data_IF_564185015227
#
_entry.id   IF_564185015227
#
_cell.length_a   1.000
_cell.length_b   1.000
_cell.length_c   1.000
_cell.angle_alpha   90.00
_cell.angle_beta   90.00
_cell.angle_gamma   90.00
#
_symmetry.space_group_name_H-M   'P 1'
#
loop_
_entity.id
_entity.type
_entity.pdbx_description
1 polymer ?
#
# COMPACT_ATOMS: atom_id res chain seq x y z
N UNK A 1 15.38 -12.26 12.75
CA UNK A 1 14.19 -10.95 11.66
C UNK A 1 15.25 -10.55 10.46
N UNK A 2 15.27 -10.62 9.52
CA UNK A 2 15.92 -9.94 8.42
C UNK A 2 15.89 -8.45 8.42
N UNK A 3 15.12 -7.20 8.90
CA UNK A 3 15.03 -5.95 9.37
C UNK A 3 16.15 -5.52 10.27
N UNK A 4 16.11 -6.85 10.97
CA UNK A 4 17.10 -5.99 12.75
C UNK A 4 18.64 -5.96 12.12
N UNK A 5 19.06 -6.40 10.85
CA UNK A 5 20.66 -6.38 10.53
C UNK A 5 20.66 -4.72 9.81
N UNK A 6 19.42 -4.50 9.28
CA UNK A 6 19.71 -2.99 8.46
C UNK A 6 18.95 -1.95 9.48
N UNK A 7 18.91 -1.88 10.82
CA UNK A 7 18.26 -1.47 12.13
C UNK A 7 18.47 0.18 11.70
N UNK A 8 20.01 0.67 11.35
CA UNK A 8 20.10 2.03 11.18
C UNK A 8 19.53 2.69 10.12
N UNK A 9 19.76 1.70 8.98
CA UNK A 9 18.81 2.07 7.81
C UNK A 9 17.44 2.59 7.99
N UNK A 10 17.08 1.37 8.70
CA UNK A 10 15.09 1.15 8.95
C UNK A 10 14.87 2.64 10.06
N UNK A 11 16.13 2.84 10.90
CA UNK A 11 15.64 3.94 11.96
C UNK A 11 16.13 5.66 11.21
N UNK A 12 16.79 5.36 9.92
CA UNK A 12 17.14 6.72 9.41
C UNK A 12 15.77 6.98 8.80
N UNK A 13 15.11 5.84 7.91
CA UNK A 13 13.67 5.80 6.96
C UNK A 13 12.91 6.17 8.05
N UNK A 14 12.73 5.87 9.39
CA UNK A 14 11.59 6.48 10.51
C UNK A 14 11.94 7.77 11.24
N UNK A 15 13.29 8.36 10.89
CA UNK A 15 13.67 9.65 10.91
C UNK A 15 13.37 10.66 9.88
N UNK A 16 13.52 10.27 8.87
CA UNK A 16 12.76 10.58 7.22
C UNK A 16 11.34 10.85 7.80
N UNK A 17 10.07 9.95 7.82
CA UNK A 17 9.09 9.97 7.53
C UNK A 17 8.52 10.32 8.71
N UNK A 18 9.23 10.71 9.82
CA UNK A 18 8.67 11.74 10.94
C UNK A 18 8.79 13.29 10.24
N UNK A 19 10.10 13.07 9.61
CA UNK A 19 10.31 14.29 9.68
C UNK A 19 9.34 15.41 8.08
N UNK A 20 8.75 14.23 7.45
CA UNK A 20 7.93 14.05 6.40
C UNK A 20 6.32 14.69 7.01
N UNK A 21 5.93 13.89 8.40
CA UNK A 21 4.67 13.74 8.49
C UNK A 21 4.64 15.31 9.27
N UNK A 22 5.73 15.82 10.26
CA UNK A 22 5.86 17.00 10.81
C UNK A 22 5.76 18.26 9.81
N UNK A 23 6.15 18.41 8.33
CA UNK A 23 6.45 19.58 7.29
C UNK A 23 4.64 19.67 6.70
N UNK A 24 4.04 18.02 6.46
CA UNK A 24 2.65 18.15 6.32
C UNK A 24 1.66 19.19 7.16
N UNK A 25 2.04 19.02 9.14
CA UNK A 25 1.32 19.75 9.75
C UNK A 25 1.56 21.34 9.24
N UNK A 26 2.99 21.50 9.44
CA UNK A 26 3.33 22.86 9.34
C UNK A 26 3.02 23.11 7.98
N UNK A 27 3.02 22.45 7.36
CA UNK A 27 2.43 23.17 5.97
C UNK A 27 0.86 23.61 5.87
N UNK A 28 -0.04 22.68 6.69
CA UNK A 28 -1.29 23.08 7.38
C UNK A 28 -1.37 24.33 8.23
N UNK A 29 -0.32 24.74 9.13
CA UNK A 29 -0.27 25.54 10.02
C UNK A 29 0.59 26.89 9.90
N UNK A 30 1.21 26.82 7.70
CA UNK A 30 1.25 27.65 6.91
C UNK A 30 0.47 28.80 6.90
N UNK A 31 -0.68 28.12 6.62
CA UNK A 31 -2.16 28.67 6.00
C UNK A 31 -2.70 29.37 7.19
N UNK A 32 -2.85 28.72 8.13
CA UNK A 32 -3.04 29.55 9.28
C UNK A 32 -2.06 31.37 9.54
N UNK A 33 -1.02 30.85 9.81
CA UNK A 33 0.11 31.98 9.63
C UNK A 33 -0.49 33.52 8.55
N UNK A 34 -0.58 32.54 7.48
CA UNK A 34 -1.20 33.56 5.89
C UNK A 34 -2.22 34.47 6.60
N UNK A 35 -3.46 33.87 6.94
CA UNK A 35 -4.84 34.28 7.35
C UNK A 35 -4.84 35.05 8.66
N UNK A 36 -4.25 34.90 9.42
CA UNK A 36 -3.69 35.40 10.89
C UNK A 36 -3.13 36.81 10.32
N UNK A 37 -2.08 36.77 9.33
CA UNK A 37 -1.06 37.66 9.09
C UNK A 37 -2.36 39.15 8.51
N UNK A 38 -3.06 38.47 7.63
CA UNK A 38 -3.64 39.23 6.78
C UNK A 38 -5.41 39.96 7.96
N UNK A 39 -5.58 39.28 8.68
CA UNK A 39 -6.92 40.19 9.57
C UNK A 39 -5.96 40.92 10.23
N UNK A 40 -6.46 41.75 10.83
CA UNK A 40 -6.51 42.93 12.40
C UNK A 40 -6.58 42.08 13.66
N UNK A 41 -6.26 40.65 14.03
CA UNK A 41 -6.30 39.82 14.89
C UNK A 41 -4.87 40.14 15.26
N UNK A 42 -5.13 40.85 17.03
CA UNK A 42 -4.27 41.11 17.79
C UNK A 42 -3.47 39.38 18.21
N UNK A 43 -4.31 38.71 17.62
CA UNK A 43 -3.62 36.81 18.09
C UNK A 43 -2.46 36.78 16.64
N UNK A 44 -2.04 37.31 16.23
CA UNK A 44 -0.22 36.82 15.04
C UNK A 44 0.33 36.62 16.32
N UNK A 45 1.04 35.31 16.22
CA UNK A 45 1.83 34.09 17.20
C UNK A 45 1.37 33.19 17.73
N UNK A 46 0.19 32.61 17.48
CA UNK A 46 0.05 31.53 18.46
C UNK A 46 0.00 30.19 17.96
N UNK A 47 0.22 30.57 16.34
CA UNK A 47 0.70 28.94 15.17
C UNK A 47 1.92 28.53 15.63
N UNK A 48 2.49 27.16 14.91
CA UNK A 48 3.44 26.31 15.04
C UNK A 48 4.60 27.30 14.43
N UNK A 49 4.27 26.92 12.98
CA UNK A 49 5.03 28.32 12.37
C UNK A 49 5.45 29.91 12.70
N UNK A 50 4.49 30.51 13.10
CA UNK A 50 4.75 31.84 13.95
C UNK A 50 5.80 31.85 14.47
N UNK A 51 5.49 30.74 15.85
CA UNK A 51 6.69 30.51 16.51
C UNK A 51 8.03 29.90 15.57
N UNK A 52 7.77 29.77 14.80
CA UNK A 52 9.42 29.15 14.72
C UNK A 52 10.13 30.37 13.72
N UNK A 53 9.04 30.74 13.02
CA UNK A 53 9.67 32.27 12.41
C UNK A 53 9.80 33.59 13.03
N UNK A 54 8.90 33.18 13.92
CA UNK A 54 9.15 34.63 14.77
C UNK A 54 10.75 34.20 15.87
N UNK A 55 11.47 33.25 16.03
CA UNK A 55 12.33 32.20 16.59
C UNK A 55 13.39 32.88 15.45
N UNK A 56 13.30 32.44 14.39
CA UNK A 56 14.11 32.26 13.42
C UNK A 56 14.92 33.93 13.04
N UNK A 57 13.46 34.46 12.69
CA UNK A 57 13.32 36.11 11.83
C UNK A 57 12.55 36.67 12.75
N UNK A 58 12.89 38.08 13.79
CA UNK A 58 11.79 38.69 14.59
C UNK A 58 11.57 39.68 14.17
N UNK A 59 10.58 40.04 13.88
CA UNK A 59 9.33 40.56 13.06
C UNK A 59 10.20 42.33 12.99
N UNK A 60 10.76 42.95 13.77
CA UNK A 60 11.52 44.00 14.09
C UNK A 60 9.60 44.96 13.81
N UNK A 61 10.74 46.35 13.48
CA UNK A 61 9.53 47.30 13.37
C UNK A 61 8.42 47.08 11.92
N UNK A 62 8.60 45.85 11.21
CA UNK A 62 7.65 45.49 10.03
C UNK A 62 6.35 45.30 10.41
N UNK A 63 5.67 46.19 9.15
CA UNK A 63 3.76 45.42 9.63
C UNK A 63 3.56 44.22 9.47
N UNK A 64 2.81 43.78 10.03
CA UNK A 64 2.37 42.15 9.80
C UNK A 64 2.19 41.61 8.40
N UNK A 65 1.55 42.34 7.04
CA UNK A 65 1.59 42.18 5.84
C UNK A 65 2.68 41.96 5.24
N UNK A 66 3.79 42.72 5.93
CA UNK A 66 5.30 43.36 5.06
C UNK A 66 5.84 41.86 5.68
N UNK A 67 5.97 41.60 6.67
CA UNK A 67 6.81 40.60 7.31
C UNK A 67 6.17 39.23 6.64
N UNK A 68 4.55 39.38 6.54
CA UNK A 68 4.04 37.84 5.90
C UNK A 68 4.61 37.48 4.51
N UNK A 69 4.79 38.98 4.19
CA UNK A 69 4.37 38.85 2.13
C UNK A 69 5.95 37.95 1.69
N UNK A 70 6.52 38.12 3.14
CA UNK A 70 8.41 37.97 2.99
C UNK A 70 8.24 36.25 3.44
N UNK A 71 8.26 36.18 4.67
CA UNK A 71 7.64 35.11 6.00
C UNK A 71 6.93 33.64 4.92
N UNK A 72 6.11 34.16 4.45
CA UNK A 72 4.93 32.76 3.83
C UNK A 72 6.00 32.13 2.58
N UNK A 73 6.42 32.60 1.57
CA UNK A 73 6.95 32.30 0.67
C UNK A 73 8.14 31.40 0.88
N UNK A 74 9.03 32.04 1.27
CA UNK A 74 10.10 31.42 2.19
C UNK A 74 9.95 30.54 2.97
N UNK A 75 9.01 30.28 4.15
CA UNK A 75 8.38 29.38 4.85
C UNK A 75 7.94 28.26 4.30
N UNK A 76 7.09 28.75 3.02
CA UNK A 76 6.67 27.42 1.92
C UNK A 76 7.39 26.53 1.12
N UNK A 77 8.50 27.43 1.09
CA UNK A 77 10.00 26.70 -0.09
C UNK A 77 10.87 26.24 0.99
N UNK A 78 10.49 26.17 2.02
CA UNK A 78 11.46 25.75 2.80
C UNK A 78 10.72 24.61 3.55
N UNK A 79 9.81 24.43 3.94
CA UNK A 79 8.59 23.48 4.40
C UNK A 79 8.65 22.64 3.62
N UNK A 80 8.44 23.07 2.01
CA UNK A 80 9.03 21.98 0.85
C UNK A 80 9.83 21.10 0.70
N UNK A 81 11.13 21.78 1.03
CA UNK A 81 12.33 21.40 0.86
C UNK A 81 12.44 20.45 1.87
N UNK A 82 11.79 20.30 3.52
CA UNK A 82 12.22 19.66 4.47
C UNK A 82 11.42 18.05 4.15
N UNK A 83 9.87 18.80 3.32
CA UNK A 83 9.20 18.37 3.24
C UNK A 83 9.80 16.24 2.22
N UNK A 84 10.12 17.44 0.93
CA UNK A 84 11.00 16.44 -0.34
C UNK A 84 12.20 15.84 0.55
N UNK A 85 12.76 16.20 1.26
CA UNK A 85 14.23 16.04 1.75
C UNK A 85 13.79 14.65 2.81
N UNK A 86 12.38 14.72 3.89
CA UNK A 86 12.10 13.58 4.33
C UNK A 86 11.59 12.24 3.76
N UNK A 87 10.61 12.85 2.97
CA UNK A 87 10.05 12.01 2.07
C UNK A 87 11.45 11.05 1.11
N UNK A 88 12.55 11.62 0.71
CA UNK A 88 13.54 10.94 -0.07
C UNK A 88 14.18 10.38 0.82
N UNK A 89 14.45 10.78 2.05
CA UNK A 89 15.04 9.68 2.98
C UNK A 89 14.49 8.88 3.40
N UNK A 90 13.04 8.91 3.75
CA UNK A 90 12.37 7.88 4.11
C UNK A 90 12.07 6.73 3.43
N UNK A 91 11.91 6.60 2.21
CA UNK A 91 11.77 6.01 0.58
C UNK A 91 13.01 5.47 0.45
N UNK A 92 14.37 6.13 0.54
CA UNK A 92 15.55 5.63 -0.13
C UNK A 92 16.38 4.60 0.47
N UNK A 93 16.16 5.10 2.40
CA UNK A 93 16.71 4.16 3.07
C UNK A 93 15.51 2.81 3.62
N UNK A 94 14.66 3.15 3.68
CA UNK A 94 13.25 1.75 3.47
C UNK A 94 13.42 0.97 2.21
N UNK A 95 13.49 1.86 1.23
CA UNK A 95 14.65 0.70 0.10
C UNK A 95 16.09 -0.24 0.33
N UNK A 96 16.62 0.25 0.64
CA UNK A 96 17.53 -0.37 1.40
C UNK A 96 17.38 -1.49 1.90
N UNK A 97 16.47 -1.26 2.98
CA UNK A 97 15.73 -2.63 4.25
C UNK A 97 15.47 -3.17 2.51
N UNK A 98 14.68 -2.69 2.05
CA UNK A 98 13.40 -3.95 1.58
C UNK A 98 14.43 -4.57 0.44
N UNK A 99 15.54 -4.17 -0.41
CA UNK A 99 16.43 -5.13 -1.42
C UNK A 99 17.26 -5.37 -0.43
N UNK A 100 18.10 -5.50 0.82
CA UNK A 100 18.78 -6.51 1.37
C UNK A 100 17.73 -7.56 1.64
N UNK A 101 16.45 -7.65 1.93
CA UNK A 101 15.49 -8.35 2.55
C UNK A 101 15.48 -9.45 1.28
N UNK A 102 15.13 -8.97 0.22
CA UNK A 102 14.96 -9.62 -1.15
C UNK A 102 16.54 -10.59 -1.52
N UNK A 103 17.76 -9.83 -1.26
CA UNK A 103 18.67 -10.31 -1.78
C UNK A 103 18.97 -11.98 -0.69
N UNK A 104 18.45 -11.69 0.29
CA UNK A 104 18.87 -12.85 1.13
C UNK A 104 17.99 -13.91 1.14
N UNK A 105 16.51 -13.30 1.24
CA UNK A 105 15.59 -14.21 0.27
C UNK A 105 15.89 -15.21 -0.18
N UNK A 106 16.23 -14.33 -1.42
CA UNK A 106 16.61 -14.68 -2.97
C UNK A 106 17.82 -16.26 -3.26
N UNK A 107 18.78 -15.51 -1.84
CA UNK A 107 19.92 -16.80 -1.64
C UNK A 107 19.82 -18.13 -0.94
N UNK A 108 19.11 -17.75 0.10
CA UNK A 108 18.31 -18.67 0.88
C UNK A 108 17.68 -19.88 0.35
N UNK A 109 16.28 -19.32 -0.67
CA UNK A 109 15.76 -20.05 -1.00
C UNK A 109 16.52 -20.73 -2.18
N UNK A 110 17.29 -19.94 -2.93
CA UNK A 110 18.30 -20.80 -3.61
C UNK A 110 18.97 -21.67 -3.14
N UNK A 111 19.50 -21.50 -2.51
CA UNK A 111 20.83 -22.65 -1.61
C UNK A 111 19.76 -23.78 -0.42
N UNK A 112 18.97 -23.53 -0.66
CA UNK A 112 17.50 -24.13 -0.11
C UNK A 112 17.65 -25.29 -1.44
N UNK A 113 17.44 -25.18 -2.57
CA UNK A 113 16.55 -25.51 -3.88
C UNK A 113 17.96 -26.21 -4.21
N UNK A 114 19.03 -26.28 -4.18
CA UNK A 114 19.89 -26.88 -4.52
C UNK A 114 20.45 -28.11 -3.62
N UNK A 115 20.57 -28.20 -2.53
CA UNK A 115 20.53 -28.79 -1.11
C UNK A 115 19.26 -29.99 -0.80
N UNK A 116 17.69 -29.67 -1.86
CA UNK A 116 16.83 -30.75 -1.75
C UNK A 116 16.71 -31.90 -2.13
N UNK A 117 16.28 -32.66 -1.74
CA UNK A 117 16.21 -34.42 -2.87
C UNK A 117 15.76 -34.29 -4.10
N UNK A 118 16.64 -34.77 -4.77
CA UNK A 118 15.93 -34.63 -6.22
C UNK A 118 14.35 -34.98 -6.77
N UNK A 119 14.11 -35.76 -5.95
CA UNK A 119 12.74 -36.55 -5.96
C UNK A 119 11.19 -34.90 -5.36
N UNK A 120 11.82 -34.33 -4.78
CA UNK A 120 11.03 -32.30 -4.57
C UNK A 120 11.30 -32.01 -5.77
N UNK A 121 12.60 -32.09 -6.40
CA UNK A 121 12.87 -30.91 -7.81
C UNK A 121 11.76 -31.56 -8.72
N UNK A 122 12.47 -33.25 -9.00
CA UNK A 122 11.32 -33.35 -10.01
C UNK A 122 9.74 -33.41 -10.17
N UNK A 123 9.21 -32.82 -8.84
CA UNK A 123 7.75 -32.40 -8.51
C UNK A 123 7.04 -31.31 -9.05
N UNK A 124 8.46 -30.57 -9.23
CA UNK A 124 8.13 -28.67 -9.91
C UNK A 124 8.37 -28.90 -11.03
N UNK A 125 7.91 -28.10 -12.25
CA UNK A 125 8.31 -27.79 -13.33
C UNK A 125 9.64 -26.83 -13.54
N UNK A 126 10.25 -26.52 -14.63
CA UNK A 126 11.67 -25.56 -14.24
C UNK A 126 10.85 -24.34 -14.34
N UNK A 127 9.84 -23.69 -14.62
CA UNK A 127 9.73 -22.56 -14.97
C UNK A 127 9.09 -21.84 -13.42
N UNK A 128 8.10 -22.97 -12.84
CA UNK A 128 7.56 -23.10 -11.32
C UNK A 128 9.21 -22.49 -10.56
N UNK A 129 10.38 -23.01 -10.33
CA UNK A 129 11.27 -22.81 -10.13
C UNK A 129 11.99 -21.63 -10.17
N UNK A 130 12.11 -21.41 -11.43
CA UNK A 130 12.26 -20.14 -11.55
C UNK A 130 11.74 -18.59 -11.81
N UNK A 131 9.88 -19.04 -11.31
CA UNK A 131 9.30 -18.27 -10.63
C UNK A 131 9.04 -17.82 -9.26
N UNK A 132 9.45 -19.08 -8.89
CA UNK A 132 9.84 -18.86 -6.81
C UNK A 132 11.13 -17.94 -6.37
N UNK A 133 12.50 -17.92 -7.63
CA UNK A 133 13.34 -17.40 -6.85
C UNK A 133 13.15 -16.13 -7.56
N UNK A 134 12.36 -15.58 -8.89
CA UNK A 134 12.26 -14.40 -9.27
C UNK A 134 11.11 -13.48 -8.81
N UNK A 135 9.75 -14.14 -8.61
CA UNK A 135 8.48 -13.52 -8.87
C UNK A 135 7.93 -13.39 -7.28
N UNK A 136 7.99 -14.86 -6.90
CA UNK A 136 7.60 -15.00 -5.49
C UNK A 136 8.50 -14.02 -4.27
N UNK A 137 10.03 -14.14 -4.15
CA UNK A 137 10.93 -13.34 -3.44
C UNK A 137 10.55 -12.29 -3.55
N UNK A 138 10.19 -11.71 -4.61
CA UNK A 138 9.86 -10.05 -5.34
C UNK A 138 8.83 -9.96 -4.48
N UNK A 139 7.54 -10.79 -4.56
CA UNK A 139 6.35 -9.81 -4.09
C UNK A 139 6.08 -10.45 -2.86
N UNK A 140 7.11 -11.44 -2.40
CA UNK A 140 7.04 -11.17 -0.42
C UNK A 140 8.09 -9.91 0.03
N UNK A 141 8.62 -9.70 -0.08
CA UNK A 141 9.88 -8.53 -0.17
C UNK A 141 9.17 -7.43 -0.35
N UNK A 142 8.36 -7.32 -1.69
CA UNK A 142 7.62 -5.84 -2.44
C UNK A 142 6.41 -5.89 -1.33
N UNK A 143 5.72 -7.23 -0.94
CA UNK A 143 4.47 -6.52 -0.10
C UNK A 143 4.95 -5.91 1.47
N UNK A 144 5.91 -6.65 2.00
CA UNK A 144 6.19 -6.31 3.71
C UNK A 144 7.19 -4.98 3.62
N UNK A 145 7.86 -4.30 2.27
CA UNK A 145 8.37 -3.40 2.39
C UNK A 145 7.38 -2.31 2.14
N UNK A 146 6.20 -2.02 1.26
CA UNK A 146 5.44 -1.57 0.63
C UNK A 146 3.98 -1.18 2.43
N UNK A 147 3.87 -2.46 2.89
CA UNK A 147 3.13 -2.29 3.91
C UNK A 147 3.85 -1.87 4.71
N UNK A 148 4.84 -2.02 5.58
CA UNK A 148 5.57 -1.54 6.66
C UNK A 148 6.06 0.46 6.16
N UNK A 149 6.26 0.43 5.03
CA UNK A 149 6.50 2.10 4.59
C UNK A 149 4.94 2.77 4.84
N UNK A 150 4.30 2.18 4.34
CA UNK A 150 2.63 2.85 4.14
C UNK A 150 2.03 2.90 5.54
N UNK A 151 2.76 2.02 6.46
CA UNK A 151 2.20 1.82 8.16
C UNK A 151 2.61 3.12 8.74
N UNK A 152 4.51 3.20 8.54
CA UNK A 152 5.10 4.35 9.41
C UNK A 152 5.08 5.38 8.72
N UNK A 153 4.77 5.85 7.49
CA UNK A 153 4.35 6.77 6.92
C UNK A 153 3.74 7.30 6.66
N UNK A 154 2.40 6.57 6.18
CA UNK A 154 0.96 7.71 6.35
C UNK A 154 0.49 7.16 8.13
N UNK A 155 0.55 6.36 9.15
CA UNK A 155 0.55 6.12 10.24
C UNK A 155 0.97 7.27 11.24
N UNK A 156 2.51 7.89 10.94
CA UNK A 156 2.89 8.83 11.64
C UNK A 156 1.76 10.18 11.17
N UNK A 157 1.88 10.28 9.65
CA UNK A 157 1.01 11.23 9.15
C UNK A 157 -0.39 11.54 9.68
N UNK A 158 -1.21 10.37 9.99
CA UNK A 158 -2.19 10.37 10.45
C UNK A 158 -2.03 10.98 12.45
N UNK A 159 -1.36 10.08 12.72
CA UNK A 159 -0.89 10.60 14.04
C UNK A 159 -0.86 11.98 14.27
N UNK A 160 -0.28 12.66 13.14
CA UNK A 160 0.91 14.04 13.51
C UNK A 160 -0.13 15.12 13.17
N UNK A 161 -1.22 14.80 12.16
CA UNK A 161 -2.65 15.57 11.58
C UNK A 161 -3.80 15.39 12.99
N UNK A 162 -3.77 14.20 13.47
CA UNK A 162 -5.01 14.04 14.57
C UNK A 162 -4.28 15.18 15.72
N UNK A 163 -3.47 14.70 16.21
CA UNK A 163 -2.65 15.49 17.09
C UNK A 163 -2.84 17.19 16.93
N UNK A 164 -2.23 17.56 15.95
CA UNK A 164 -2.36 19.28 15.64
C UNK A 164 -3.94 19.38 15.47
N UNK A 165 -4.90 18.61 14.86
CA UNK A 165 -6.57 19.21 15.02
C UNK A 165 -7.02 18.96 16.50
N UNK A 166 -6.11 18.20 17.17
CA UNK A 166 -7.17 18.45 18.75
C UNK A 166 -5.66 19.28 19.43
N UNK A 167 -5.03 20.08 18.57
CA UNK A 167 -4.26 21.30 19.56
C UNK A 167 -4.62 22.44 18.94
N UNK A 168 -5.81 22.56 17.58
CA UNK A 168 -6.05 23.36 16.96
C UNK A 168 -7.54 23.63 18.15
N UNK A 169 -8.33 22.65 18.10
CA UNK A 169 -9.28 22.62 19.07
C UNK A 169 -9.73 21.18 19.22
N UNK A 170 -10.09 20.81 20.19
CA UNK A 170 -10.24 19.23 20.33
C UNK A 170 -11.90 18.90 20.49
N UNK A 171 -12.68 19.93 20.57
CA UNK A 171 -14.16 19.78 20.19
C UNK A 171 -14.38 19.46 18.93
N UNK A 172 -14.32 20.49 17.56
CA UNK A 172 -14.31 20.41 16.34
C UNK A 172 -13.72 18.79 15.49
N UNK A 173 -12.05 18.68 16.58
CA UNK A 173 -11.71 17.42 16.44
C UNK A 173 -13.20 16.15 16.59
N UNK A 174 -13.57 16.56 17.64
CA UNK A 174 -14.36 15.53 18.26
C UNK A 174 -15.42 15.00 17.23
N UNK A 175 -16.30 16.23 16.60
CA UNK A 175 -17.97 16.66 15.98
C UNK A 175 -17.23 16.00 14.40
N UNK A 176 -15.51 15.94 13.89
CA UNK A 176 -15.03 15.52 13.05
C UNK A 176 -15.24 14.04 12.84
N UNK A 177 -14.46 13.38 13.88
CA UNK A 177 -14.84 11.68 14.25
C UNK A 177 -16.11 11.52 14.44
N UNK A 178 -16.97 12.01 15.10
CA UNK A 178 -18.55 11.24 15.14
C UNK A 178 -19.14 11.18 13.39
N UNK A 179 -18.55 12.46 12.19
CA UNK A 179 -19.28 12.41 11.44
C UNK A 179 -18.28 11.27 10.26
N UNK A 180 -17.16 10.86 10.67
CA UNK A 180 -16.01 10.07 9.90
C UNK A 180 -16.70 8.37 9.74
N UNK A 181 -17.15 8.09 11.19
CA UNK A 181 -18.20 6.60 10.89
C UNK A 181 -18.93 6.58 9.47
N UNK A 182 -20.11 7.78 9.76
CA UNK A 182 -20.92 7.52 8.50
C UNK A 182 -20.45 7.61 7.43
N UNK A 183 -19.31 8.41 6.81
CA UNK A 183 -19.03 8.46 5.76
C UNK A 183 -18.10 7.05 5.27
N UNK A 184 -17.63 6.47 6.33
CA UNK A 184 -16.69 4.79 6.46
C UNK A 184 -17.56 4.55 6.08
N UNK A 185 -19.18 4.39 6.99
CA UNK A 185 -20.35 3.35 6.22
C UNK A 185 -21.24 3.07 4.88
N UNK A 186 -21.08 4.05 4.83
CA UNK A 186 -21.18 4.98 3.12
C UNK A 186 -19.86 4.28 2.19
N UNK A 187 -18.92 3.73 2.40
CA UNK A 187 -17.50 3.58 1.59
C UNK A 187 -17.49 1.99 1.74
N UNK A 188 -18.09 1.39 2.86
CA UNK A 188 -18.16 0.07 2.90
C UNK A 188 -19.06 -0.17 2.21
N UNK A 189 -20.16 0.08 2.05
CA UNK A 189 -21.56 -0.09 1.13
C UNK A 189 -21.12 -0.24 -0.67
N UNK A 190 -20.55 1.02 -0.39
CA UNK A 190 -20.31 0.94 -1.98
C UNK A 190 -19.05 0.08 -2.43
N UNK A 191 -18.41 -0.14 -1.56
CA UNK A 191 -16.77 -1.33 -1.54
C UNK A 191 -17.39 -2.76 -1.42
N UNK A 192 -18.23 -2.97 -1.34
CA UNK A 192 -18.65 -4.64 -0.99
C UNK A 192 -19.75 -5.11 -2.66
N UNK A 193 -20.20 -3.79 -2.83
CA UNK A 193 -20.93 -3.96 -3.83
C UNK A 193 -20.24 -4.45 -5.14
N UNK A 194 -19.01 -2.63 -5.12
CA UNK A 194 -17.63 -2.78 -6.23
C UNK A 194 -17.25 -4.21 -6.34
N UNK A 195 -16.80 -5.11 -4.97
CA UNK A 195 -16.15 -6.57 -5.04
C UNK A 195 -17.06 -7.30 -5.71
N UNK A 196 -18.28 -7.28 -4.98
CA UNK A 196 -19.32 -8.38 -5.82
C UNK A 196 -19.11 -8.49 -7.62
N UNK A 197 -19.28 -7.17 -7.63
CA UNK A 197 -19.64 -6.85 -9.51
C UNK A 197 -18.15 -7.69 -9.61
N UNK A 198 -17.44 -6.73 -9.35
CA UNK A 198 -15.79 -7.16 -10.43
C UNK A 198 -15.43 -8.57 -10.62
N UNK A 199 -15.89 -9.36 -9.31
CA UNK A 199 -15.61 -10.51 -9.32
C UNK A 199 -16.50 -11.62 -10.23
N UNK A 200 -17.74 -10.80 -10.12
CA UNK A 200 -18.77 -11.41 -11.15
C UNK A 200 -17.83 -11.28 -13.09
N UNK A 201 -17.73 -10.15 -13.10
CA UNK A 201 -17.20 -9.82 -14.16
C UNK A 201 -15.83 -10.73 -14.70
N UNK A 202 -14.84 -10.99 -13.77
CA UNK A 202 -13.67 -12.52 -13.60
C UNK A 202 -14.57 -13.21 -13.91
N UNK A 203 -15.45 -13.92 -13.40
CA UNK A 203 -15.86 -15.02 -13.31
C UNK A 203 -16.44 -15.05 -15.10
N UNK A 204 -17.13 -14.09 -15.43
CA UNK A 204 -17.90 -14.49 -17.09
C UNK A 204 -16.90 -14.19 -17.64
N UNK A 205 -15.32 -13.33 -17.89
CA UNK A 205 -14.33 -12.96 -18.33
C UNK A 205 -14.04 -14.52 -18.13
N UNK A 206 -13.26 -15.44 -17.31
CA UNK A 206 -13.23 -16.67 -17.48
C UNK A 206 -14.44 -17.62 -18.49
N UNK A 207 -15.23 -17.45 -18.57
CA UNK A 207 -16.64 -18.32 -19.20
C UNK A 207 -16.12 -18.13 -21.04
N UNK A 208 -16.13 -16.39 -21.08
CA UNK A 208 -15.68 -16.26 -22.55
C UNK A 208 -14.47 -16.57 -22.71
N UNK A 209 -13.28 -16.51 -22.07
CA UNK A 209 -11.95 -16.86 -22.70
C UNK A 209 -11.99 -18.98 -23.10
N UNK A 210 -13.21 -19.58 -21.99
CA UNK A 210 -13.22 -20.69 -21.90
C UNK A 210 -13.94 -21.42 -23.43
N UNK A 211 -15.02 -20.69 -23.62
CA UNK A 211 -15.72 -20.67 -24.85
C UNK A 211 -14.88 -19.98 -26.10
N UNK A 212 -13.88 -19.34 -26.28
CA UNK A 212 -13.20 -18.93 -27.30
C UNK A 212 -12.16 -20.04 -27.38
N UNK A 213 -11.38 -20.44 -26.36
CA UNK A 213 -10.70 -21.38 -26.58
C UNK A 213 -11.41 -22.81 -27.09
N UNK A 214 -12.37 -23.21 -26.69
CA UNK A 214 -12.98 -24.25 -26.64
C UNK A 214 -13.46 -24.33 -28.56
N UNK A 215 -14.04 -23.00 -28.74
CA UNK A 215 -14.23 -22.37 -30.58
C UNK A 215 -13.28 -22.96 -31.19
N UNK A 216 -11.90 -22.46 -30.77
CA UNK A 216 -10.63 -22.31 -31.58
C UNK A 216 -10.31 -23.64 -31.52
N UNK A 217 -10.56 -24.56 -30.53
CA UNK A 217 -9.76 -25.81 -30.40
C UNK A 217 -10.76 -26.77 -31.62
N UNK A 218 -12.43 -26.69 -31.66
CA UNK A 218 -13.39 -27.11 -32.33
C UNK A 218 -13.28 -26.66 -33.51
N UNK A 219 -12.54 -25.96 -33.98
CA UNK A 219 -13.34 -25.23 -35.44
C UNK A 219 -13.39 -26.00 -36.73
N UNK A 220 -12.38 -27.00 -36.61
CA UNK A 220 -12.80 -27.82 -38.07
C UNK A 220 -14.43 -28.65 -37.60
N UNK A 221 -15.11 -28.76 -36.57
CA UNK A 221 -16.26 -29.45 -35.92
C UNK A 221 -17.25 -28.58 -36.82
N UNK A 222 -16.92 -27.82 -35.58
CA UNK A 222 -17.72 -26.55 -35.89
C UNK A 222 -18.73 -26.48 -37.43
N UNK A 223 -17.51 -25.80 -38.13
CA UNK A 223 -17.75 -26.07 -39.76
C UNK A 223 -17.92 -27.55 -40.15
N UNK A 224 -17.78 -28.69 -40.10
CA UNK A 224 -18.07 -29.68 -40.40
C UNK A 224 -19.91 -29.94 -40.52
N UNK A 225 -19.90 -29.32 -38.82
CA UNK A 225 -21.55 -29.83 -38.22
C UNK A 225 -22.30 -28.75 -38.53
N UNK A 226 -21.82 -27.60 -39.56
CA UNK A 226 -22.76 -26.46 -39.71
C UNK A 226 -23.35 -25.67 -38.55
N UNK A 227 -22.07 -25.84 -37.25
CA UNK A 227 -22.58 -25.17 -35.69
C UNK A 227 -21.98 -23.76 -35.90
N UNK A 228 -21.77 -23.12 -36.53
CA UNK A 228 -21.50 -21.85 -36.40
C UNK A 228 -22.60 -20.37 -35.73
N UNK A 229 -23.76 -20.59 -36.30
CA UNK A 229 -24.83 -19.65 -35.97
C UNK A 229 -24.96 -20.17 -34.39
N UNK A 230 -24.92 -21.35 -34.08
CA UNK A 230 -25.17 -22.09 -32.48
C UNK A 230 -24.11 -21.34 -31.79
N UNK A 231 -23.16 -21.77 -32.09
CA UNK A 231 -21.64 -21.67 -31.05
C UNK A 231 -21.49 -19.57 -31.39
N UNK A 232 -21.78 -19.13 -32.02
CA UNK A 232 -21.88 -17.57 -32.17
C UNK A 232 -22.70 -16.94 -31.06
N UNK A 233 -24.03 -17.34 -31.01
CA UNK A 233 -25.27 -16.97 -30.25
C UNK A 233 -24.74 -17.39 -28.56
N UNK A 234 -23.95 -18.54 -28.80
CA UNK A 234 -23.50 -18.91 -27.00
C UNK A 234 -22.85 -17.77 -26.67
N UNK A 235 -21.55 -17.62 -27.50
CA UNK A 235 -20.75 -16.30 -27.34
C UNK A 235 -21.89 -15.07 -26.96
N UNK A 236 -22.22 -14.99 -27.88
CA UNK A 236 -23.52 -13.76 -27.91
C UNK A 236 -23.96 -13.38 -26.55
N UNK A 237 -24.47 -14.61 -25.81
CA UNK A 237 -24.82 -14.76 -24.51
C UNK A 237 -24.16 -14.25 -23.58
N UNK A 238 -22.74 -14.92 -23.71
CA UNK A 238 -21.65 -14.73 -22.52
C UNK A 238 -21.15 -13.63 -22.36
N UNK A 239 -21.11 -12.91 -23.71
CA UNK A 239 -20.09 -11.50 -23.64
C UNK A 239 -21.33 -10.46 -23.38
N UNK A 240 -22.76 -10.92 -23.77
CA UNK A 240 -24.00 -9.95 -23.65
C UNK A 240 -24.08 -9.93 -21.64
N UNK A 241 -23.99 -11.58 -21.15
CA UNK A 241 -23.46 -11.23 -19.45
C UNK A 241 -22.58 -10.25 -19.15
N UNK A 242 -21.37 -10.78 -19.44
CA UNK A 242 -20.21 -9.90 -19.23
C UNK A 242 -20.24 -8.23 -18.87
N UNK A 243 -20.61 -8.15 -20.32
CA UNK A 243 -21.71 -6.65 -20.97
C UNK A 243 -22.32 -6.07 -19.48
N UNK A 244 -23.60 -6.48 -19.42
CA UNK A 244 -24.17 -6.09 -17.89
C UNK A 244 -23.54 -6.05 -16.74
N UNK A 245 -22.73 -6.83 -16.51
CA UNK A 245 -21.98 -6.80 -15.28
C UNK A 245 -20.98 -5.84 -15.14
N UNK A 246 -20.33 -5.24 -16.61
CA UNK A 246 -19.42 -4.40 -16.50
C UNK A 246 -20.19 -2.59 -15.90
N UNK A 247 -21.23 -2.86 -16.66
CA UNK A 247 -22.12 -1.47 -16.83
C UNK A 247 -22.65 -1.65 -15.07
N UNK A 248 -22.85 -2.62 -14.45
CA UNK A 248 -23.17 -2.25 -13.49
C UNK A 248 -22.00 -2.10 -12.63
N UNK A 249 -21.01 -2.40 -12.58
CA UNK A 249 -19.98 -1.79 -11.85
C UNK A 249 -19.34 -0.52 -12.84
N UNK A 250 -19.40 -0.29 -13.97
CA UNK A 250 -19.13 1.40 -14.02
C UNK A 250 -20.20 2.19 -13.21
N UNK A 251 -21.41 1.59 -13.13
CA UNK A 251 -22.95 2.55 -12.21
C UNK A 251 -22.47 2.86 -10.75
N UNK A 252 -21.74 1.47 -10.17
CA UNK A 252 -21.42 1.68 -9.03
C UNK A 252 -20.45 2.92 -9.07
N UNK A 253 -19.13 2.84 -9.85
CA UNK A 253 -17.79 3.74 -9.76
C UNK A 253 -18.39 4.96 -10.03
N UNK A 254 -19.40 5.28 -11.13
CA UNK A 254 -19.72 6.49 -11.21
C UNK A 254 -20.25 7.12 -10.35
N UNK A 255 -21.39 6.69 -9.65
CA UNK A 255 -22.35 7.12 -8.66
C UNK A 255 -21.20 6.92 -7.04
N UNK A 256 -19.80 6.79 -6.92
CA UNK A 256 -19.67 6.56 -5.55
C UNK A 256 -18.73 7.92 -5.74
N UNK A 257 -18.26 8.30 -6.52
CA UNK A 257 -17.49 9.74 -6.31
C UNK A 257 -19.03 10.99 -6.48
N UNK A 258 -19.41 11.07 -6.42
CA UNK A 258 -20.67 12.03 -6.22
C UNK A 258 -21.05 11.76 -5.27
N UNK A 259 -21.23 10.49 -4.44
CA UNK A 259 -22.11 10.06 -3.10
C UNK A 259 -20.56 10.71 -2.12
N UNK A 260 -19.32 10.56 -2.50
CA UNK A 260 -18.57 10.65 -1.49
C UNK A 260 -18.62 12.40 -1.59
N UNK A 261 -18.42 13.33 -2.62
CA UNK A 261 -18.36 14.76 -2.56
C UNK A 261 -19.84 15.34 -1.69
N UNK A 262 -20.89 14.40 -1.49
CA UNK A 262 -21.94 15.35 -0.97
C UNK A 262 -21.99 14.94 0.39
N UNK A 263 -21.21 13.62 1.06
CA UNK A 263 -20.98 13.34 2.10
C UNK A 263 -19.86 14.19 2.66
N UNK A 264 -18.71 14.60 1.95
CA UNK A 264 -17.77 15.75 2.43
C UNK A 264 -18.37 16.91 2.65
N UNK A 265 -19.20 17.65 1.63
CA UNK A 265 -19.88 18.53 1.61
C UNK A 265 -20.84 18.45 3.00
N UNK A 266 -21.33 17.79 3.05
CA UNK A 266 -22.06 17.98 4.84
C UNK A 266 -21.38 17.41 5.81
N UNK A 267 -20.23 16.86 5.45
CA UNK A 267 -19.50 16.69 7.12
C UNK A 267 -18.94 18.37 7.08
N UNK A 268 -18.68 19.29 6.05
CA UNK A 268 -18.31 20.27 5.96
C UNK A 268 -19.49 21.47 6.69
N UNK A 269 -20.16 21.04 5.93
CA UNK A 269 -21.69 22.03 6.63
C UNK A 269 -21.76 22.07 7.90
N UNK A 270 -21.80 20.55 8.45
CA UNK A 270 -21.69 20.36 10.02
C UNK A 270 -20.57 20.93 10.92
N UNK A 271 -18.93 20.98 9.84
CA UNK A 271 -18.20 21.34 10.71
C UNK A 271 -18.22 22.50 11.00
N UNK A 272 -18.97 23.41 9.53
CA UNK A 272 -18.74 24.89 9.92
C UNK A 272 -20.05 25.24 10.46
N UNK A 273 -21.22 24.21 10.83
CA UNK A 273 -22.54 24.57 11.94
C UNK A 273 -21.93 25.00 13.14
N UNK A 274 -20.78 24.04 13.34
CA UNK A 274 -20.08 23.94 15.34
C UNK A 274 -19.21 25.02 15.30
N UNK A 275 -18.78 24.97 14.15
CA UNK A 275 -17.50 26.38 13.94
C UNK A 275 -18.00 27.84 14.53
N UNK A 276 -19.30 28.47 13.92
CA UNK A 276 -19.58 29.25 13.76
C UNK A 276 -20.40 29.32 15.31
N UNK A 277 -20.44 28.46 16.10
CA UNK A 277 -21.15 28.52 17.61
C UNK A 277 -20.59 29.60 18.16
N UNK A 278 -20.80 30.57 19.13
CA UNK A 278 -20.26 31.75 19.65
C UNK A 278 -18.99 31.60 20.76
N UNK A 279 -19.34 30.26 21.06
CA UNK A 279 -18.50 29.52 22.37
C UNK A 279 -17.23 29.16 21.41
N UNK A 280 -17.00 28.56 20.31
CA UNK A 280 -16.21 28.10 19.89
C UNK A 280 -15.29 29.07 18.82
N UNK A 281 -16.19 30.05 18.55
CA UNK A 281 -15.50 31.12 17.85
C UNK A 281 -14.96 32.52 18.36
N UNK A 282 -15.70 32.40 19.39
CA UNK A 282 -14.45 33.20 20.17
C UNK A 282 -12.79 32.72 21.16
N UNK A 283 -13.04 31.35 20.68
CA UNK A 283 -11.52 30.66 20.82
C UNK A 283 -10.64 30.50 19.49
N UNK A 284 -11.39 30.52 18.44
CA UNK A 284 -10.67 30.98 16.98
C UNK A 284 -11.03 31.90 16.25
N UNK A 285 -9.18 31.62 15.71
CA UNK A 285 -9.49 32.46 14.33
C UNK A 285 -9.87 31.87 13.19
N UNK A 286 -9.86 32.96 12.05
CA UNK A 286 -10.59 32.73 11.06
C UNK A 286 -9.22 31.37 10.29
N UNK A 287 -7.79 32.03 10.05
CA UNK A 287 -6.63 31.39 9.89
C UNK A 287 -7.00 30.13 10.54
N UNK A 288 -6.71 29.80 12.24
CA UNK A 288 -7.34 28.32 12.50
C UNK A 288 -8.19 27.66 11.88
N UNK A 289 -9.56 28.08 11.69
CA UNK A 289 -10.58 27.38 10.71
C UNK A 289 -9.99 26.64 9.51
N UNK A 290 -9.30 27.87 9.26
CA UNK A 290 -8.74 26.83 7.63
C UNK A 290 -7.67 25.78 7.96
N UNK A 291 -6.79 26.04 8.67
CA UNK A 291 -5.85 25.38 8.84
C UNK A 291 -6.48 23.71 9.93
N UNK A 292 -7.44 23.96 10.08
CA UNK A 292 -8.05 22.81 10.66
C UNK A 292 -9.00 21.87 9.17
N UNK A 293 -9.70 22.63 8.36
CA UNK A 293 -9.77 21.92 7.33
C UNK A 293 -9.15 21.65 6.25
N UNK A 294 -8.17 22.24 6.41
CA UNK A 294 -6.47 21.57 5.62
C UNK A 294 -6.06 20.69 6.32
N UNK A 295 -5.92 20.17 7.44
CA UNK A 295 -5.39 19.53 7.66
C UNK A 295 -6.83 17.91 7.68
N UNK A 296 -7.74 18.41 7.80
CA UNK A 296 -8.78 17.27 7.88
C UNK A 296 -8.71 16.98 6.19
N UNK A 297 -8.78 17.66 5.94
CA UNK A 297 -8.41 17.20 4.09
C UNK A 297 -7.24 16.31 3.70
N UNK A 298 -6.05 16.75 4.21
CA UNK A 298 -4.61 16.13 3.96
C UNK A 298 -4.67 14.84 4.93
N UNK A 299 -5.73 14.10 5.21
CA UNK A 299 -6.37 12.86 5.97
C UNK A 299 -6.76 11.92 5.15
N UNK A 300 -7.45 12.21 4.62
CA UNK A 300 -7.72 11.17 3.42
C UNK A 300 -7.24 10.62 2.38
N UNK A 301 -5.90 10.75 2.04
CA UNK A 301 -5.56 10.21 1.34
C UNK A 301 -4.30 9.09 2.01
N UNK A 302 -3.43 9.67 3.42
CA UNK A 302 -3.05 8.38 4.21
C UNK A 302 -3.88 7.76 4.57
N UNK A 303 -5.24 7.65 5.31
CA UNK A 303 -6.66 6.47 5.52
C UNK A 303 -6.59 5.93 4.57
N UNK A 304 -6.67 6.46 3.58
CA UNK A 304 -7.31 5.40 2.10
C UNK A 304 -5.94 4.85 1.95
N UNK A 305 -4.57 4.67 2.10
CA UNK A 305 -3.86 4.38 1.70
C UNK A 305 -3.28 3.06 3.00
N UNK A 306 -3.55 3.52 3.82
CA UNK A 306 -3.99 2.59 5.32
C UNK A 306 -5.07 1.38 5.14
N UNK A 307 -5.93 1.93 4.64
CA UNK A 307 -7.23 0.86 4.81
C UNK A 307 -6.73 -0.19 3.12
N UNK A 308 -5.86 -0.44 2.78
CA UNK A 308 -5.19 -0.93 1.50
C UNK A 308 -4.04 -1.44 1.53
N UNK A 309 -3.53 -1.30 2.85
CA UNK A 309 -2.33 -1.85 3.41
C UNK A 309 -2.47 -3.72 3.55
N UNK A 310 -4.04 -3.86 4.50
CA UNK A 310 -3.93 -5.36 4.67
C UNK A 310 -4.29 -6.28 2.79
N UNK A 311 -4.39 -5.76 2.19
CA UNK A 311 -4.84 -6.47 0.69
C UNK A 311 -3.08 -6.80 0.65
N UNK A 312 -1.95 -5.88 0.37
CA UNK A 312 -0.88 -5.82 0.39
C UNK A 312 0.00 -6.85 1.33
N UNK A 313 -0.45 -6.94 2.32
CA UNK A 313 -0.29 -8.31 3.54
C UNK A 313 -0.69 -9.42 3.06
N UNK A 314 -1.56 -9.77 2.64
CA UNK A 314 -2.18 -11.25 2.63
C UNK A 314 -2.09 -11.61 1.15
N UNK A 315 -1.54 -10.46 0.41
CA UNK A 315 -0.77 -11.19 -0.72
C UNK A 315 0.98 -11.66 -0.66
N UNK A 316 0.93 -11.00 0.37
CA UNK A 316 2.55 -10.81 0.67
C UNK A 316 2.54 -12.02 1.50
N UNK A 317 1.84 -12.68 2.40
CA UNK A 317 1.69 -13.74 3.05
C UNK A 317 1.55 -15.19 2.46
N UNK A 318 0.62 -15.10 1.72
CA UNK A 318 0.28 -15.83 0.26
C UNK A 318 1.64 -16.45 -0.07
N UNK A 319 2.40 -15.60 -0.78
CA UNK A 319 3.68 -15.77 -1.43
C UNK A 319 4.58 -16.25 -0.27
N UNK A 320 4.77 -15.73 0.89
CA UNK A 320 5.83 -16.34 2.14
C UNK A 320 5.40 -17.59 2.55
N UNK A 321 4.55 -17.96 2.84
CA UNK A 321 4.22 -19.53 2.98
C UNK A 321 4.46 -20.54 1.67
N UNK A 322 4.93 -20.56 0.60
CA UNK A 322 4.95 -20.73 -0.47
C UNK A 322 6.98 -21.35 -0.63
N UNK A 323 7.12 -20.00 -0.04
CA UNK A 323 8.82 -19.46 -0.42
C UNK A 323 8.80 -20.41 1.20
N UNK A 324 9.01 -20.15 2.79
CA UNK A 324 8.89 -20.65 3.73
C UNK A 324 9.14 -22.14 3.61
N UNK A 325 8.19 -23.25 3.18
CA UNK A 325 8.01 -24.10 2.96
C UNK A 325 8.79 -25.10 2.05
N UNK A 326 9.52 -24.22 0.95
CA UNK A 326 10.54 -24.44 0.26
C UNK A 326 12.00 -24.36 1.25
N UNK A 327 12.07 -23.14 1.85
CA UNK A 327 13.21 -23.43 2.75
C UNK A 327 13.88 -23.98 4.19
N UNK A 328 12.30 -24.90 4.64
CA UNK A 328 12.32 -25.38 5.32
C UNK A 328 11.95 -26.72 5.51
N UNK A 329 12.41 -27.17 3.37
CA UNK A 329 12.03 -29.04 3.05
C UNK A 329 13.75 -28.94 3.67
N UNK A 330 13.74 -30.45 3.97
CA UNK A 330 14.97 -30.51 4.68
C UNK A 330 15.99 -31.02 3.63
N UNK A 331 17.17 -30.64 3.31
CA UNK A 331 18.31 -31.16 2.94
C UNK A 331 18.57 -32.61 2.59
N UNK A 332 18.95 -32.74 1.65
CA UNK A 332 19.24 -34.30 1.27
C UNK A 332 20.22 -34.70 2.10
N UNK A 333 20.15 -35.82 2.69
CA UNK A 333 20.96 -36.37 3.42
C UNK A 333 22.58 -37.08 3.03
N UNK A 334 23.70 -37.16 3.77
CA UNK A 334 24.88 -37.56 3.05
C UNK A 334 25.08 -38.38 4.21
N UNK A 335 24.64 -39.71 4.26
CA UNK A 335 24.80 -40.69 5.14
C UNK A 335 26.75 -41.15 5.22
N UNK A 336 27.30 -40.44 4.15
CA UNK A 336 28.68 -40.75 4.12
C UNK A 336 29.85 -40.25 5.12
N UNK A 337 29.91 -41.41 5.48
CA UNK A 337 31.20 -41.23 7.03
C UNK A 337 32.44 -41.59 6.38
N UNK A 338 33.00 -41.63 5.46
CA UNK A 338 34.45 -41.78 4.70
C UNK A 338 34.98 -40.67 4.04
N UNK A 339 35.63 -40.33 4.43
CA UNK A 339 36.11 -39.39 2.98
C UNK A 339 37.47 -40.09 1.99
N UNK A 340 37.96 -40.07 1.06
CA UNK A 340 38.54 -40.55 0.06
C UNK A 340 39.00 -39.39 -0.38
N UNK A 341 40.57 -39.10 -0.07
CA UNK A 341 41.64 -38.44 -0.87
C UNK A 341 41.52 -38.09 -2.34
N UNK A 342 41.36 -39.41 -2.73
CA UNK A 342 41.48 -39.86 -4.84
C UNK A 342 40.96 -40.76 -4.48
N UNK A 343 39.86 -40.75 -5.47
CA UNK A 343 39.83 -42.03 -6.05
C UNK A 343 39.92 -42.81 -7.24
N UNK A 344 40.50 -43.82 -7.24
CA UNK A 344 41.05 -44.30 -8.35
C UNK A 344 40.04 -45.02 -9.61
N UNK A 345 39.24 -44.72 -9.48
CA UNK A 345 37.70 -44.40 -10.60
C UNK A 345 37.49 -46.26 -10.74
N UNK A 346 37.40 -47.28 -9.79
CA UNK A 346 36.81 -48.45 -9.80
C UNK A 346 35.69 -48.32 -9.17
N UNK A 347 34.87 -48.71 -10.13
CA UNK A 347 33.24 -48.71 -8.85
C UNK A 347 32.90 -50.01 -9.65
N UNK A 348 32.57 -51.22 -8.69
CA UNK A 348 31.90 -52.36 -8.21
C UNK A 348 30.76 -52.49 -7.85
N UNK A 349 29.54 -52.21 -8.32
CA UNK A 349 27.82 -52.55 -8.02
C UNK A 349 27.61 -54.06 -7.68
N UNK A 350 27.70 -54.46 -6.60
CA UNK A 350 27.28 -55.80 -6.26
C UNK A 350 25.59 -56.09 -5.44
N UNK A 351 25.03 -56.73 -6.11
CA UNK A 351 23.42 -56.85 -5.83
C UNK A 351 22.51 -55.72 -4.96
N UNK A 352 22.92 -54.83 -5.84
CA UNK A 352 22.30 -53.62 -5.97
C UNK A 352 20.49 -53.72 -6.06
N UNK A 353 20.01 -53.15 -5.10
CA UNK A 353 18.31 -52.88 -5.41
C UNK A 353 17.79 -51.47 -5.22
N UNK A 354 17.09 -51.04 -6.19
CA UNK A 354 16.47 -49.75 -6.41
C UNK A 354 15.32 -49.41 -6.23
N UNK A 355 14.64 -48.46 -5.46
CA UNK A 355 13.02 -48.68 -5.98
C UNK A 355 12.77 -46.98 -5.35
N UNK A 356 11.98 -46.03 -6.59
CA UNK A 356 11.37 -44.87 -6.73
C UNK A 356 10.53 -44.74 -5.18
N UNK A 357 11.00 -43.44 -4.43
CA UNK A 357 10.05 -42.94 -3.41
C UNK A 357 8.83 -43.38 -3.71
N UNK A 358 7.81 -43.88 -3.09
CA UNK A 358 6.07 -44.41 -3.93
C UNK A 358 5.81 -45.31 -4.62
N UNK A 359 7.07 -46.02 -4.98
CA UNK A 359 6.84 -47.24 -5.80
C UNK A 359 7.74 -48.16 -5.12
N UNK A 360 6.67 -49.56 -4.77
CA UNK A 360 6.87 -50.75 -4.30
C UNK A 360 7.62 -51.65 -5.65
N UNK A 361 7.62 -51.05 -6.43
CA UNK A 361 8.79 -51.82 -7.67
C UNK A 361 9.76 -51.95 -7.52
N UNK A 362 10.83 -52.92 -7.21
CA UNK A 362 12.21 -52.65 -7.24
C UNK A 362 13.11 -52.97 -8.68
N UNK A 363 13.40 -51.90 -9.25
CA UNK A 363 14.23 -51.86 -10.42
C UNK A 363 15.50 -52.67 -10.49
#
# INVERSE_FOLDING_TARGET
SYVAIYGLAFFLSILGFVGYSVANVLLADLTRFLLDSLGESSRMGIGLVAQMVHGLWPRGDLDAVAYARIAVPVGAIVLALVRAAGYFLGNYFMNIVARGVVHRLRTQVFDALIRVPKVVIDGYTHGELVSKLTFNVEQVSGASSEALKTIIRDGLTVLALIAYMLYLNWQLTLVFFAVTPAIAGVVLVVGRHFRRYSRRIQDSMGEVTQLSNESMHAFDEIRMFSASDQQSARFHAVSQFNRVQSLKLAFVQAVSTPIAQVLLAIALAVLFWFALDPEILAGFTPGSLVAFIAAATQLGKPIRTLTNVQSIIQRGLAASEDLFAQIDTPAEADPGEQGIDRAQGHIVLEDIGFSYPGDERRV
#
